data_IF_212889987750
#
_entry.id   IF_212889987750
#
_cell.length_a   1.000
_cell.length_b   1.000
_cell.length_c   1.000
_cell.angle_alpha   90.00
_cell.angle_beta   90.00
_cell.angle_gamma   90.00
#
_symmetry.space_group_name_H-M   'P 1'
#
loop_
_entity.id
_entity.type
_entity.pdbx_description
1 polymer ?
#
# COMPACT_ATOMS: atom_id res chain seq x y z
N UNK A 1 22.55 -60.01 -35.51
CA UNK A 1 23.63 -58.99 -35.81
C UNK A 1 22.79 -58.25 -34.46
N UNK A 2 23.30 -58.14 -33.27
CA UNK A 2 22.82 -57.35 -32.07
C UNK A 2 22.43 -55.91 -31.88
N UNK A 3 21.21 -55.28 -31.87
CA UNK A 3 20.27 -54.48 -31.54
C UNK A 3 21.04 -54.01 -30.11
N UNK A 4 22.20 -52.64 -29.89
CA UNK A 4 22.17 -52.00 -28.57
C UNK A 4 20.91 -51.33 -28.15
N UNK A 5 20.35 -51.31 -27.41
CA UNK A 5 19.42 -50.57 -26.34
C UNK A 5 20.29 -49.97 -25.58
N UNK A 6 20.96 -48.30 -25.97
CA UNK A 6 21.04 -47.49 -25.19
C UNK A 6 20.07 -46.14 -24.34
N UNK A 7 20.12 -47.06 -23.21
CA UNK A 7 19.47 -46.45 -22.35
C UNK A 7 19.90 -44.97 -21.53
N UNK A 8 19.36 -43.97 -22.23
CA UNK A 8 19.23 -42.73 -21.93
C UNK A 8 18.46 -41.90 -20.80
N UNK A 9 19.01 -42.09 -19.12
CA UNK A 9 18.65 -41.83 -18.21
C UNK A 9 19.36 -40.26 -18.56
N UNK A 10 18.22 -39.23 -18.48
CA UNK A 10 18.05 -37.89 -18.02
C UNK A 10 17.70 -37.36 -16.38
N UNK A 11 18.79 -37.62 -15.76
CA UNK A 11 18.66 -36.40 -14.72
C UNK A 11 18.04 -35.79 -15.03
N UNK A 12 17.05 -35.17 -14.49
CA UNK A 12 16.42 -33.68 -14.07
C UNK A 12 16.69 -33.35 -12.82
N UNK A 13 18.13 -32.43 -12.53
CA UNK A 13 17.92 -31.67 -11.26
C UNK A 13 17.39 -30.52 -11.17
N UNK A 14 16.45 -30.48 -10.27
CA UNK A 14 15.79 -29.18 -10.06
C UNK A 14 17.00 -28.98 -8.73
N UNK A 15 17.50 -27.91 -9.40
CA UNK A 15 18.36 -26.82 -7.96
C UNK A 15 17.77 -25.94 -7.90
N UNK A 16 17.09 -26.16 -6.07
CA UNK A 16 16.27 -25.60 -5.66
C UNK A 16 17.43 -24.12 -5.24
N UNK A 17 17.19 -23.39 -6.57
CA UNK A 17 17.64 -21.92 -5.77
C UNK A 17 16.78 -20.88 -4.70
N UNK A 18 17.06 -21.00 -3.63
CA UNK A 18 16.86 -20.38 -2.11
C UNK A 18 17.74 -19.39 -2.61
N UNK A 19 17.17 -18.24 -2.73
CA UNK A 19 17.80 -17.11 -2.57
C UNK A 19 17.72 -16.57 -1.29
N UNK A 20 18.26 -16.46 -0.61
CA UNK A 20 17.74 -16.12 1.04
C UNK A 20 17.55 -14.90 0.92
N UNK A 21 16.72 -14.10 0.87
CA UNK A 21 16.56 -12.72 1.51
C UNK A 21 16.73 -12.35 2.44
N UNK A 22 17.88 -11.63 3.29
CA UNK A 22 17.67 -10.67 4.48
C UNK A 22 16.72 -9.62 4.63
N UNK A 23 16.00 -9.54 5.16
CA UNK A 23 15.05 -8.67 6.08
C UNK A 23 15.39 -7.71 7.13
N UNK A 24 15.31 -6.60 6.86
CA UNK A 24 15.51 -5.68 7.34
C UNK A 24 14.77 -5.12 8.49
N UNK A 25 14.65 -5.34 9.61
CA UNK A 25 13.81 -4.84 10.92
C UNK A 25 14.13 -3.52 11.66
N UNK A 26 13.85 -2.58 11.52
CA UNK A 26 14.07 -1.21 12.19
C UNK A 26 13.20 -1.14 13.30
N UNK A 27 13.37 -0.75 14.55
CA UNK A 27 12.76 0.00 15.20
C UNK A 27 13.11 1.70 15.58
N UNK A 28 12.47 2.08 15.18
CA UNK A 28 12.55 3.51 14.69
C UNK A 28 11.68 4.13 16.10
N UNK A 29 13.04 5.06 16.50
CA UNK A 29 12.45 6.14 18.03
C UNK A 29 12.80 7.33 17.66
N UNK A 30 11.62 7.94 17.59
CA UNK A 30 11.90 9.45 17.49
C UNK A 30 11.72 10.48 18.22
N UNK A 31 12.46 11.73 18.61
CA UNK A 31 11.72 12.61 19.45
C UNK A 31 12.20 13.97 18.72
N UNK A 32 10.92 14.68 19.18
CA UNK A 32 11.54 16.28 18.69
C UNK A 32 10.12 17.32 19.84
N UNK A 33 11.10 18.15 20.24
CA UNK A 33 10.06 19.27 21.07
C UNK A 33 9.59 18.71 22.22
N UNK A 34 9.87 17.24 22.64
CA UNK A 34 8.80 16.84 23.81
C UNK A 34 7.88 15.77 23.09
N UNK A 35 7.33 15.51 21.50
CA UNK A 35 7.08 14.77 20.78
C UNK A 35 7.69 13.06 20.91
N UNK A 36 7.15 12.07 20.95
CA UNK A 36 8.12 11.12 20.53
C UNK A 36 6.97 9.82 19.97
N UNK A 37 7.95 9.33 18.94
CA UNK A 37 7.30 8.22 18.23
C UNK A 37 7.48 7.50 18.17
N UNK A 38 7.16 5.68 18.37
CA UNK A 38 7.61 4.75 18.03
C UNK A 38 7.42 3.92 17.13
N UNK A 39 7.38 3.21 16.06
CA UNK A 39 7.56 2.53 15.07
C UNK A 39 8.51 1.77 14.69
N UNK A 40 7.71 0.78 14.52
CA UNK A 40 8.50 -0.48 14.10
C UNK A 40 7.84 -1.26 12.36
N UNK A 41 9.36 -1.44 11.77
CA UNK A 41 9.13 -1.61 10.18
C UNK A 41 9.80 -2.60 10.06
N UNK A 42 9.34 -3.48 8.59
CA UNK A 42 9.90 -4.32 8.03
C UNK A 42 10.36 -4.23 6.80
N UNK A 43 11.80 -4.29 6.08
CA UNK A 43 11.86 -3.78 4.98
C UNK A 43 11.21 -2.21 4.50
N UNK A 44 11.41 -1.56 6.04
CA UNK A 44 10.39 0.07 5.61
C UNK A 44 8.81 -0.06 5.28
N UNK A 45 8.05 -1.37 5.20
CA UNK A 45 7.06 -1.43 5.56
C UNK A 45 6.16 -1.24 7.08
N UNK A 46 5.20 -0.48 7.42
CA UNK A 46 5.14 -0.63 8.80
C UNK A 46 4.53 -1.93 9.30
N UNK A 47 4.76 -1.99 10.42
CA UNK A 47 4.33 -3.56 11.09
C UNK A 47 3.33 -2.98 12.36
N UNK A 48 4.18 -2.13 13.01
CA UNK A 48 3.13 -1.31 14.06
C UNK A 48 3.51 -0.07 14.60
N UNK A 49 2.60 0.62 14.68
CA UNK A 49 3.42 1.85 15.65
C UNK A 49 2.67 1.87 17.54
N UNK A 50 2.92 2.65 18.24
CA UNK A 50 2.72 3.31 19.66
C UNK A 50 1.77 4.17 19.10
N UNK A 51 0.24 4.25 19.59
CA UNK A 51 -0.27 5.42 20.30
C UNK A 51 -0.77 5.55 21.97
N UNK A 52 0.52 6.37 22.14
CA UNK A 52 0.60 6.98 23.28
C UNK A 52 -0.99 7.80 23.64
N UNK A 53 -1.77 7.92 22.96
CA UNK A 53 -3.17 8.95 23.82
C UNK A 53 -4.20 7.24 23.95
N UNK A 54 -4.39 6.49 23.06
CA UNK A 54 -5.26 5.42 23.51
C UNK A 54 -4.46 3.90 23.70
N UNK A 55 -3.12 4.47 24.34
CA UNK A 55 -2.14 3.75 25.31
C UNK A 55 -1.98 1.89 24.95
N UNK A 56 -2.06 1.91 23.63
CA UNK A 56 -1.98 0.24 22.70
C UNK A 56 -1.05 1.08 21.39
N UNK A 57 -0.96 -0.51 20.86
CA UNK A 57 0.07 -0.62 19.80
C UNK A 57 -0.30 -1.04 18.54
N UNK A 58 -0.77 -0.04 17.72
CA UNK A 58 -1.55 -0.63 16.49
C UNK A 58 -0.82 -1.58 15.35
N UNK A 59 -1.35 -2.09 14.97
CA UNK A 59 -0.82 -3.24 14.17
C UNK A 59 -0.88 -3.64 12.88
N UNK A 60 -0.20 -3.16 11.92
CA UNK A 60 -0.86 -3.26 10.24
C UNK A 60 -1.96 -5.03 10.09
N UNK A 61 -2.73 -4.88 9.56
CA UNK A 61 -3.57 -5.70 9.38
C UNK A 61 -3.68 -6.93 8.91
N UNK A 62 -2.43 -6.81 7.95
CA UNK A 62 -1.27 -8.23 7.39
C UNK A 62 -0.57 -8.79 8.39
N UNK A 63 -0.32 -8.34 9.73
CA UNK A 63 0.33 -8.89 10.67
C UNK A 63 -0.32 -9.74 11.37
N UNK A 64 -0.70 -11.08 11.51
CA UNK A 64 -1.08 -12.09 12.30
C UNK A 64 -0.98 -11.91 13.75
N UNK A 65 -2.16 -12.13 14.29
CA UNK A 65 -2.25 -12.39 15.48
C UNK A 65 -1.05 -12.75 16.72
N UNK A 66 -0.67 -14.06 16.40
CA UNK A 66 0.40 -14.72 16.82
C UNK A 66 1.55 -14.47 16.63
N UNK A 67 2.24 -13.44 15.80
CA UNK A 67 3.22 -12.60 15.55
C UNK A 67 3.44 -11.35 16.07
N UNK A 68 2.34 -11.00 16.60
CA UNK A 68 2.46 -9.84 17.75
C UNK A 68 2.68 -9.88 18.92
N UNK A 69 3.78 -9.17 19.43
CA UNK A 69 4.16 -8.94 20.61
C UNK A 69 3.68 -8.41 21.81
N UNK A 70 3.58 -9.63 22.79
CA UNK A 70 2.48 -9.10 23.78
C UNK A 70 3.05 -8.00 24.93
N UNK A 71 4.54 -7.83 24.50
CA UNK A 71 5.15 -6.61 25.24
C UNK A 71 5.44 -4.95 24.52
N UNK A 72 4.85 -5.28 23.22
CA UNK A 72 5.14 -4.14 22.51
C UNK A 72 4.75 -3.04 23.14
N UNK A 73 3.84 -2.67 23.96
CA UNK A 73 3.55 -1.22 24.02
C UNK A 73 4.20 -1.05 25.48
N UNK A 74 4.74 -2.02 26.56
CA UNK A 74 5.47 -1.35 27.42
C UNK A 74 6.78 -1.16 26.89
N UNK A 75 7.26 -1.74 25.63
CA UNK A 75 9.04 -1.49 25.36
C UNK A 75 9.02 -0.05 24.52
N UNK A 76 7.34 0.29 23.94
CA UNK A 76 7.33 1.49 23.19
C UNK A 76 7.22 2.80 24.41
N UNK A 77 6.60 2.53 25.47
CA UNK A 77 6.74 3.36 26.81
C UNK A 77 8.56 3.38 27.26
N UNK A 78 8.61 2.35 27.33
CA UNK A 78 10.39 2.35 28.04
C UNK A 78 11.23 3.07 26.92
N UNK A 79 11.03 3.18 25.82
CA UNK A 79 11.56 3.69 24.33
C UNK A 79 11.47 5.16 24.36
N UNK A 80 10.30 5.48 24.91
CA UNK A 80 10.18 6.89 24.96
C UNK A 80 10.48 7.65 25.67
N UNK A 81 10.46 6.93 27.28
CA UNK A 81 10.89 7.83 28.15
C UNK A 81 12.62 8.06 28.19
N UNK A 82 13.23 7.29 27.38
CA UNK A 82 14.98 7.00 27.07
C UNK A 82 15.10 7.83 26.11
N UNK A 83 14.25 8.07 25.27
CA UNK A 83 14.50 9.21 23.91
C UNK A 83 14.65 10.07 24.47
N UNK A 84 13.40 11.01 25.38
CA UNK A 84 12.88 11.98 26.13
C UNK A 84 14.32 12.29 26.75
N UNK A 85 14.48 11.69 27.61
CA UNK A 85 16.09 12.14 28.34
C UNK A 85 17.08 12.20 27.60
N UNK A 86 17.40 11.41 26.81
CA UNK A 86 18.60 11.82 26.06
C UNK A 86 18.64 13.35 25.10
N UNK A 87 16.96 13.25 24.42
CA UNK A 87 16.71 14.08 23.99
C UNK A 87 17.31 15.72 24.44
N UNK A 88 17.11 15.65 25.81
CA UNK A 88 16.96 17.20 27.03
C UNK A 88 18.84 16.79 27.34
N UNK A 89 19.46 15.67 27.33
CA UNK A 89 21.04 15.41 27.48
C UNK A 89 21.58 16.52 26.05
N UNK A 90 21.04 15.88 24.89
CA UNK A 90 22.06 16.56 23.70
C UNK A 90 21.29 17.91 23.44
N UNK A 91 20.40 18.52 23.36
CA UNK A 91 19.65 19.66 23.30
C UNK A 91 20.45 20.92 23.51
N UNK A 92 21.67 20.55 24.53
CA UNK A 92 22.50 21.70 24.88
C UNK A 92 23.67 21.72 23.82
N UNK A 93 24.03 20.96 22.86
CA UNK A 93 25.01 20.83 21.58
C UNK A 93 24.83 22.11 20.88
N UNK A 94 25.53 23.12 21.07
CA UNK A 94 25.33 24.20 19.72
C UNK A 94 25.90 24.08 18.21
N UNK A 95 26.19 22.72 18.30
CA UNK A 95 27.31 22.71 17.15
C UNK A 95 26.34 21.95 16.11
N UNK A 96 25.64 21.36 15.88
CA UNK A 96 24.59 20.66 15.26
C UNK A 96 23.74 22.43 14.80
N UNK A 97 24.37 21.62 13.18
CA UNK A 97 23.60 22.59 11.64
C UNK A 97 22.01 22.12 12.31
N UNK A 98 21.42 23.36 12.18
CA UNK A 98 20.03 23.26 11.38
C UNK A 98 19.93 22.72 9.75
N UNK A 99 19.76 21.64 10.17
CA UNK A 99 19.65 20.72 8.49
C UNK A 99 18.05 21.02 8.59
N UNK A 100 17.28 21.63 7.29
CA UNK A 100 15.92 22.06 6.95
C UNK A 100 15.75 21.48 5.76
N UNK A 101 14.79 20.60 5.19
CA UNK A 101 14.69 20.09 3.90
C UNK A 101 13.31 19.99 3.53
N UNK A 102 13.24 20.52 2.37
CA UNK A 102 11.60 20.94 1.85
C UNK A 102 11.31 19.42 1.32
N UNK A 103 9.57 19.27 1.64
CA UNK A 103 9.06 17.58 0.61
C UNK A 103 9.11 17.69 -0.80
N UNK A 104 9.06 16.57 -1.00
CA UNK A 104 8.60 16.01 -2.00
C UNK A 104 7.25 15.75 -1.94
N UNK A 105 6.08 16.01 -2.90
CA UNK A 105 4.78 15.13 -3.00
C UNK A 105 4.31 14.39 -3.97
N UNK A 106 3.47 13.39 -3.88
CA UNK A 106 3.49 12.55 -4.93
C UNK A 106 1.72 12.24 -4.68
N UNK A 107 0.93 12.00 -5.11
CA UNK A 107 -0.34 11.69 -4.89
C UNK A 107 -0.79 10.79 -5.52
N UNK A 108 -1.41 9.49 -5.87
CA UNK A 108 -1.61 8.48 -6.05
C UNK A 108 -3.00 7.64 -5.96
N UNK A 109 -3.90 6.82 -6.57
CA UNK A 109 -4.58 5.84 -6.12
C UNK A 109 -3.70 4.41 -5.35
N UNK A 110 -4.38 3.90 -4.58
CA UNK A 110 -3.53 2.56 -4.27
C UNK A 110 -3.98 1.39 -5.04
N UNK A 111 -5.40 1.66 -5.48
CA UNK A 111 -5.75 0.35 -6.79
C UNK A 111 -6.13 1.26 -8.04
N UNK A 112 -6.51 0.85 -8.74
CA UNK A 112 -6.96 0.91 -10.53
C UNK A 112 -8.16 1.99 -10.42
N UNK A 113 -8.32 2.82 -10.51
CA UNK A 113 -9.58 3.51 -10.44
C UNK A 113 -10.94 3.15 -11.05
N UNK A 114 -11.96 2.77 -11.11
CA UNK A 114 -13.07 2.15 -11.48
C UNK A 114 -14.43 2.94 -10.74
N UNK A 115 -15.16 3.55 -11.18
CA UNK A 115 -16.58 4.46 -11.12
C UNK A 115 -17.04 3.45 -10.23
N UNK A 116 -17.74 4.48 -9.13
CA UNK A 116 -18.37 3.85 -7.98
C UNK A 116 -18.21 2.82 -6.94
N UNK A 117 -16.60 2.56 -7.31
CA UNK A 117 -16.02 1.87 -6.63
C UNK A 117 -14.95 2.05 -5.10
N UNK A 118 -15.34 1.66 -4.10
CA UNK A 118 -14.25 2.05 -2.97
C UNK A 118 -12.75 2.14 -3.00
N UNK A 119 -11.68 2.81 -2.86
CA UNK A 119 -10.17 3.37 -3.35
C UNK A 119 -9.65 4.01 -1.95
N UNK A 120 -8.53 4.00 -2.23
CA UNK A 120 -7.95 5.32 -1.32
C UNK A 120 -7.03 6.24 -2.32
N UNK A 121 -6.77 6.97 -1.94
CA UNK A 121 -5.55 7.51 -1.97
C UNK A 121 -4.62 7.91 -1.11
N UNK A 122 -2.96 8.02 -1.69
CA UNK A 122 -1.71 7.94 -0.96
C UNK A 122 -1.41 8.94 -1.30
N UNK A 123 -0.93 10.08 -0.26
CA UNK A 123 -0.14 11.65 -0.54
C UNK A 123 1.20 10.70 0.23
N UNK A 124 1.85 10.27 -0.64
CA UNK A 124 3.90 10.28 -0.25
C UNK A 124 4.02 11.47 -0.18
N UNK A 125 5.29 11.40 1.40
CA UNK A 125 5.32 13.19 1.49
C UNK A 125 7.03 12.39 1.70
N UNK A 126 7.68 12.85 0.98
CA UNK A 126 9.52 12.38 1.52
C UNK A 126 10.39 13.56 1.33
N UNK A 127 11.84 13.69 1.64
CA UNK A 127 12.87 13.78 1.44
C UNK A 127 12.81 15.19 2.61
N UNK A 128 11.75 15.40 3.56
CA UNK A 128 12.11 16.47 4.74
C UNK A 128 12.32 16.08 5.86
N UNK A 129 13.07 17.08 6.56
CA UNK A 129 13.44 16.97 7.92
C UNK A 129 12.83 18.88 8.25
N UNK A 130 12.74 18.77 9.55
CA UNK A 130 12.84 18.08 10.24
C UNK A 130 11.14 17.42 10.61
N UNK A 131 10.78 16.61 11.18
CA UNK A 131 9.52 15.18 11.14
C UNK A 131 8.42 16.17 11.91
N UNK A 132 7.77 17.29 11.07
CA UNK A 132 7.22 18.46 11.88
C UNK A 132 6.42 18.63 10.81
N UNK A 133 5.46 18.54 10.58
CA UNK A 133 4.57 18.71 9.14
C UNK A 133 2.62 18.28 9.20
N UNK A 134 1.80 19.86 8.96
CA UNK A 134 0.70 19.32 8.49
C UNK A 134 0.27 18.58 7.33
N UNK A 135 -0.90 18.21 7.32
CA UNK A 135 -1.02 17.17 5.95
C UNK A 135 -3.16 17.53 6.22
N UNK A 136 -3.50 17.89 5.31
CA UNK A 136 -4.71 18.45 4.88
C UNK A 136 -4.77 17.84 3.57
N UNK A 137 -6.39 17.31 3.83
CA UNK A 137 -6.91 17.00 2.34
C UNK A 137 -8.02 17.21 1.93
N UNK A 138 -8.47 17.89 0.82
CA UNK A 138 -9.29 18.22 0.20
C UNK A 138 -9.98 17.49 -1.05
N UNK A 139 -11.45 17.46 -0.93
CA UNK A 139 -12.37 17.40 -2.42
C UNK A 139 -13.03 18.11 -3.04
N UNK A 140 -12.77 18.77 -4.13
CA UNK A 140 -12.99 19.89 -5.01
C UNK A 140 -13.64 21.49 -4.09
N UNK A 141 -12.12 21.22 -3.74
CA UNK A 141 -12.00 22.34 -2.72
C UNK A 141 -12.05 22.43 -1.56
N UNK A 142 -13.08 21.60 -0.44
CA UNK A 142 -13.42 21.28 0.64
C UNK A 142 -12.75 20.68 1.43
N UNK A 143 -12.12 21.01 2.35
CA UNK A 143 -11.97 19.72 3.71
C UNK A 143 -12.78 18.73 3.68
N UNK A 144 -11.52 17.61 3.85
CA UNK A 144 -12.29 16.29 4.28
C UNK A 144 -11.20 15.99 5.25
N UNK A 145 -12.12 14.85 6.32
CA UNK A 145 -11.86 14.17 7.20
C UNK A 145 -10.24 12.99 6.81
N UNK A 146 -9.16 12.91 7.53
CA UNK A 146 -8.76 11.31 7.15
C UNK A 146 -9.27 10.29 8.81
N UNK A 147 -8.93 9.13 8.08
CA UNK A 147 -9.40 8.23 9.28
C UNK A 147 -8.76 7.59 10.06
N UNK A 148 -7.46 8.17 9.94
CA UNK A 148 -6.15 7.65 10.74
C UNK A 148 -5.44 9.11 10.35
N UNK A 149 -5.52 9.86 11.85
CA UNK A 149 -4.63 11.32 12.15
C UNK A 149 -3.23 10.77 12.60
N UNK A 150 -2.90 9.29 12.67
CA UNK A 150 -1.33 9.33 12.66
C UNK A 150 -0.33 9.63 11.72
N UNK A 151 0.71 10.03 11.95
CA UNK A 151 1.71 10.21 10.74
C UNK A 151 3.07 9.20 11.27
N UNK A 152 3.24 8.47 10.57
CA UNK A 152 4.13 7.56 10.84
C UNK A 152 5.68 7.81 10.14
N UNK A 153 6.25 8.84 11.18
CA UNK A 153 7.28 9.32 10.41
C UNK A 153 8.55 8.40 10.42
N UNK A 154 9.10 7.73 9.21
CA UNK A 154 9.97 6.99 8.56
C UNK A 154 11.23 7.49 8.57
N UNK A 155 12.11 7.22 8.82
CA UNK A 155 13.66 7.66 8.52
C UNK A 155 14.24 6.81 7.59
N UNK A 156 14.71 7.79 6.61
CA UNK A 156 15.38 7.59 5.44
C UNK A 156 16.70 7.33 5.55
N UNK A 157 17.52 6.30 4.56
CA UNK A 157 19.35 6.58 4.89
C UNK A 157 19.81 8.04 4.52
N UNK A 158 19.38 9.00 4.40
CA UNK A 158 20.04 10.04 3.68
C UNK A 158 19.96 10.97 5.40
N UNK A 159 19.35 10.53 6.03
CA UNK A 159 18.64 11.67 7.53
C UNK A 159 17.58 12.14 7.48
N UNK A 160 16.60 12.27 6.10
CA UNK A 160 15.01 12.93 5.97
C UNK A 160 14.43 11.94 6.47
N UNK A 161 13.11 12.30 6.22
CA UNK A 161 11.96 11.63 6.64
C UNK A 161 11.09 11.42 5.70
N UNK A 162 10.34 10.51 5.78
CA UNK A 162 8.98 9.99 4.51
C UNK A 162 8.05 9.59 5.78
N UNK A 163 6.38 10.29 4.62
CA UNK A 163 5.70 9.39 5.65
C UNK A 163 4.37 9.25 4.24
N UNK A 164 3.25 8.52 4.43
CA UNK A 164 2.31 8.08 4.12
C UNK A 164 1.00 8.76 4.71
N UNK A 165 0.07 9.63 3.80
CA UNK A 165 -1.38 10.01 4.26
C UNK A 165 -2.13 9.14 3.60
N UNK A 166 -3.38 8.80 4.10
CA UNK A 166 -4.04 8.02 3.43
C UNK A 166 -5.67 8.45 3.31
N UNK A 167 -6.45 8.59 2.44
CA UNK A 167 -7.57 9.10 2.20
C UNK A 167 -8.40 8.43 1.57
N UNK A 168 -9.53 7.52 2.47
CA UNK A 168 -10.62 6.50 1.46
C UNK A 168 -11.28 7.21 0.76
N UNK A 169 -11.79 6.79 -0.38
CA UNK A 169 -13.13 7.69 -1.37
C UNK A 169 -13.77 6.34 -2.07
N UNK A 170 -14.68 7.20 -2.44
CA UNK A 170 -15.63 6.31 -3.52
C UNK A 170 -15.03 6.75 -4.87
N UNK A 171 -14.55 6.12 -5.64
CA UNK A 171 -14.35 7.03 -6.94
C UNK A 171 -15.25 7.40 -8.21
N UNK A 172 -15.37 8.93 -8.31
CA UNK A 172 -16.54 9.52 -9.44
C UNK A 172 -15.58 10.04 -10.04
N UNK A 173 -15.85 9.98 -11.44
CA UNK A 173 -15.22 10.80 -12.66
C UNK A 173 -15.50 12.22 -12.42
N UNK A 174 -13.91 13.08 -12.55
CA UNK A 174 -14.29 14.26 -12.63
C UNK A 174 -13.88 14.85 -11.12
N UNK A 175 -14.08 13.85 -10.14
CA UNK A 175 -13.52 14.56 -8.34
C UNK A 175 -12.15 14.77 -8.36
N UNK A 176 -12.04 15.81 -7.97
CA UNK A 176 -10.12 16.33 -7.85
C UNK A 176 -9.74 16.48 -6.28
N UNK A 177 -9.19 15.95 -5.54
CA UNK A 177 -8.63 15.86 -4.18
C UNK A 177 -7.62 16.24 -4.37
N UNK A 178 -7.18 17.00 -3.76
CA UNK A 178 -6.21 17.81 -3.30
C UNK A 178 -5.36 17.03 -1.53
N UNK A 179 -3.91 16.74 -1.74
CA UNK A 179 -2.74 16.87 -0.32
C UNK A 179 -1.97 18.48 -0.48
N UNK A 180 -2.59 18.68 0.70
CA UNK A 180 -1.64 20.25 1.17
C UNK A 180 -0.83 19.76 2.28
N UNK A 181 0.61 19.79 2.13
CA UNK A 181 1.35 19.93 3.17
C UNK A 181 2.18 21.40 3.71
N UNK A 182 1.88 21.70 4.87
CA UNK A 182 2.71 22.63 5.73
C UNK A 182 4.24 22.13 6.49
N UNK A 183 5.25 22.61 6.18
CA UNK A 183 6.87 22.54 6.39
C UNK A 183 6.87 23.58 6.50
N UNK A 184 8.46 23.74 7.72
CA UNK A 184 8.84 25.22 8.03
C UNK A 184 10.21 25.24 7.28
N UNK A 185 10.33 24.50 6.00
CA UNK A 185 11.18 24.69 5.27
C UNK A 185 10.67 25.40 3.36
N UNK A 186 9.21 25.36 3.44
CA UNK A 186 8.43 25.55 2.79
C UNK A 186 7.88 27.42 2.55
N UNK A 187 8.09 27.98 1.70
CA UNK A 187 7.34 29.77 2.15
C UNK A 187 5.95 29.69 2.08
N UNK A 188 5.36 28.79 1.52
CA UNK A 188 3.84 28.63 1.32
C UNK A 188 3.93 27.13 1.29
N UNK A 189 2.49 26.91 1.68
CA UNK A 189 2.16 25.20 1.49
C UNK A 189 2.15 24.80 0.35
N UNK A 190 2.46 23.79 -0.02
CA UNK A 190 2.39 22.77 -1.14
C UNK A 190 1.19 21.90 -1.61
N UNK A 191 0.73 22.08 -2.01
CA UNK A 191 -0.73 21.03 -2.78
C UNK A 191 -0.39 20.02 -4.25
N UNK A 192 -0.74 18.97 -3.82
CA UNK A 192 -0.85 17.86 -4.77
C UNK A 192 -1.83 18.01 -4.93
N UNK A 193 -2.38 17.71 -6.61
CA UNK A 193 -3.46 17.18 -6.82
C UNK A 193 -3.82 15.97 -7.40
N UNK A 194 -4.75 15.13 -7.23
CA UNK A 194 -5.12 13.92 -7.80
C UNK A 194 -6.87 14.46 -8.98
N UNK A 195 -6.86 14.50 -10.08
CA UNK A 195 -7.99 13.99 -10.76
C UNK A 195 -8.45 12.88 -11.25
N UNK A 196 -9.71 12.58 -10.43
CA UNK A 196 -10.37 11.09 -10.57
C UNK A 196 -10.96 10.84 -12.39
N UNK A 197 -9.73 10.06 -13.32
CA UNK A 197 -10.41 9.38 -14.19
C UNK A 197 -10.73 8.00 -13.34
N UNK A 198 -12.10 7.35 -14.18
CA UNK A 198 -12.53 6.27 -13.80
C UNK A 198 -12.93 5.59 -14.81
N UNK A 199 -12.34 4.34 -15.08
CA UNK A 199 -13.09 3.14 -15.90
C UNK A 199 -14.43 2.95 -15.76
N UNK A 200 -15.21 2.50 -16.62
CA UNK A 200 -16.29 2.32 -15.76
C UNK A 200 -16.27 0.91 -16.09
N UNK A 201 -17.51 -0.33 -14.77
CA UNK A 201 -17.08 -1.61 -14.76
C UNK A 201 -17.57 -1.75 -16.05
N UNK A 202 -16.66 -2.62 -16.86
CA UNK A 202 -16.76 -3.14 -18.46
C UNK A 202 -18.07 -4.67 -18.07
N UNK A 203 -19.41 -3.43 -18.14
CA UNK A 203 -20.46 -4.64 -18.28
C UNK A 203 -20.30 -5.11 -19.96
N UNK A 204 -19.80 -4.95 -20.24
CA UNK A 204 -19.43 -5.56 -21.97
C UNK A 204 -19.28 -7.33 -21.55
N UNK A 205 -18.82 -7.55 -20.64
CA UNK A 205 -18.18 -9.05 -20.31
C UNK A 205 -19.41 -9.66 -20.33
N UNK A 206 -20.15 -9.59 -19.24
CA UNK A 206 -21.54 -9.87 -18.98
C UNK A 206 -22.50 -10.83 -20.40
N UNK A 207 -22.87 -9.55 -21.32
CA UNK A 207 -23.65 -9.14 -22.75
C UNK A 207 -22.61 -10.09 -23.68
N UNK A 208 -21.52 -10.08 -23.56
CA UNK A 208 -20.56 -11.26 -24.59
C UNK A 208 -21.13 -12.53 -23.83
N UNK A 209 -21.01 -12.81 -22.63
CA UNK A 209 -21.18 -14.50 -22.27
C UNK A 209 -22.83 -14.69 -22.54
N UNK A 210 -23.80 -13.73 -22.37
CA UNK A 210 -25.05 -14.05 -22.57
C UNK A 210 -25.30 -14.13 -23.98
N UNK A 211 -24.25 -13.20 -24.78
CA UNK A 211 -25.01 -13.87 -26.33
C UNK A 211 -24.06 -15.03 -27.02
N UNK A 212 -23.45 -15.55 -26.18
CA UNK A 212 -22.11 -16.94 -26.86
C UNK A 212 -23.04 -17.79 -26.06
N UNK A 213 -23.74 -18.19 -24.72
CA UNK A 213 -24.69 -18.98 -24.27
C UNK A 213 -25.82 -19.23 -25.32
N UNK A 214 -26.31 -18.03 -25.79
CA UNK A 214 -27.79 -18.14 -26.36
C UNK A 214 -27.50 -18.51 -28.03
N UNK A 215 -26.35 -18.12 -28.28
CA UNK A 215 -25.87 -18.83 -29.99
C UNK A 215 -25.45 -20.37 -29.75
N UNK A 216 -25.04 -20.36 -28.85
CA UNK A 216 -24.30 -21.94 -28.21
C UNK A 216 -25.74 -22.70 -28.27
N UNK A 217 -26.53 -22.58 -27.51
CA UNK A 217 -27.85 -23.55 -27.07
C UNK A 217 -28.49 -23.87 -28.83
N UNK A 218 -28.73 -22.64 -29.46
CA UNK A 218 -29.63 -22.84 -30.88
C UNK A 218 -28.39 -23.52 -31.33
N UNK A 219 -26.99 -23.74 -31.43
CA UNK A 219 -26.49 -24.50 -32.40
C UNK A 219 -26.46 -26.29 -31.90
N UNK A 220 -26.61 -26.18 -30.53
CA UNK A 220 -26.95 -27.42 -30.21
C UNK A 220 -28.53 -27.66 -30.40
N UNK A 221 -29.49 -27.20 -30.50
CA UNK A 221 -30.70 -27.17 -30.55
C UNK A 221 -31.04 -27.58 -32.50
N UNK A 222 -30.64 -26.80 -33.25
CA UNK A 222 -30.34 -26.98 -34.89
C UNK A 222 -29.61 -28.56 -35.13
N UNK A 223 -28.28 -28.69 -34.20
CA UNK A 223 -27.70 -29.94 -34.91
C UNK A 223 -28.42 -30.92 -34.55
N UNK A 224 -28.84 -30.89 -33.06
CA UNK A 224 -29.63 -32.11 -32.96
C UNK A 224 -30.87 -32.71 -33.69
N UNK A 225 -31.83 -31.59 -34.33
CA UNK A 225 -32.62 -31.47 -35.48
C UNK A 225 -32.05 -32.40 -36.55
N UNK A 226 -31.05 -31.58 -36.94
CA UNK A 226 -30.68 -32.12 -37.80
C UNK A 226 -30.19 -33.68 -38.29
N UNK A 227 -29.36 -34.54 -36.92
CA UNK A 227 -28.79 -35.37 -36.84
C UNK A 227 -29.94 -36.33 -36.42
N UNK A 228 -31.46 -35.93 -36.02
CA UNK A 228 -32.16 -36.83 -36.16
C UNK A 228 -33.06 -37.16 -37.09
N UNK A 229 -32.96 -35.87 -38.24
CA UNK A 229 -33.53 -35.95 -39.62
C UNK A 229 -32.95 -36.66 -40.28
N UNK A 230 -31.52 -36.96 -39.92
CA UNK A 230 -30.56 -37.75 -41.18
C UNK A 230 -30.30 -39.00 -40.76
N UNK A 231 -30.79 -38.99 -39.23
CA UNK A 231 -30.87 -40.65 -38.77
C UNK A 231 -32.21 -41.34 -39.58
N UNK A 232 -32.86 -40.38 -39.48
CA UNK A 232 -34.62 -41.11 -40.15
C UNK A 232 -34.24 -41.51 -41.88
N UNK A 233 -33.37 -40.89 -42.18
CA UNK A 233 -32.97 -41.38 -43.76
C UNK A 233 -32.48 -42.05 -43.81
N UNK A 234 -31.34 -43.02 -43.26
CA UNK A 234 -30.21 -43.94 -43.57
C UNK A 234 -30.98 -45.31 -43.42
N UNK A 235 -32.12 -45.36 -42.28
CA UNK A 235 -32.98 -46.47 -42.24
C UNK A 235 -33.87 -47.12 -42.62
N UNK A 236 -34.02 -46.39 -44.35
CA UNK A 236 -35.43 -46.64 -45.00
C UNK A 236 -34.49 -46.92 -46.68
#
# INVERSE_FOLDING_TARGET
MTMFNAIALTLLGAICTSAQGSHELCNTISCVQSSAQVIFTCDDDEVYHADFKKEEVVWDSKIPAFLRLDHAYQYAVYSRHLCKRFFELWKGEKSAPTLTEAPELIVYSRNDVIEQTENALICFINHFFPPVIKIKWTKNGIEVETEDSFQAFILNPDGTFHLFSTLSFIAKDGDIYGCTVEHEALTEPKTEFFEVHSSETDNHSFVYCGISLTVGFLGIAVGTFFAVKGNKYQTS
#
